data_IF_755300937253
#
_entry.id   IF_755300937253
#
_cell.length_a   1.000
_cell.length_b   1.000
_cell.length_c   1.000
_cell.angle_alpha   90.00
_cell.angle_beta   90.00
_cell.angle_gamma   90.00
#
_symmetry.space_group_name_H-M   'P 1'
#
loop_
_entity.id
_entity.type
_entity.pdbx_description
1 polymer ?
#
# COMPACT_ATOMS: atom_id res chain seq x y z
N UNK A 1 -24.34 -19.62 2.12
CA UNK A 1 -24.17 -18.77 2.76
C UNK A 1 -25.61 -18.47 4.26
N UNK A 2 -25.43 -18.36 4.84
CA UNK A 2 -26.12 -18.31 6.13
C UNK A 2 -27.05 -17.11 6.24
N UNK A 3 -28.30 -17.42 6.55
CA UNK A 3 -28.97 -15.81 6.91
C UNK A 3 -28.58 -14.74 7.57
N UNK A 4 -27.44 -15.17 9.01
CA UNK A 4 -26.99 -14.90 10.02
C UNK A 4 -25.28 -14.15 9.08
N UNK A 5 -24.81 -15.01 8.64
CA UNK A 5 -23.43 -14.38 7.84
C UNK A 5 -24.19 -13.01 7.19
N UNK A 6 -24.88 -13.00 6.12
CA UNK A 6 -24.93 -12.20 5.64
C UNK A 6 -25.28 -10.86 5.96
N UNK A 7 -25.94 -10.63 7.24
CA UNK A 7 -26.26 -9.73 7.91
C UNK A 7 -25.02 -9.51 8.93
N UNK A 8 -24.04 -10.33 9.27
CA UNK A 8 -22.88 -9.53 9.60
C UNK A 8 -22.11 -8.69 8.91
N UNK A 9 -21.67 -9.65 7.21
CA UNK A 9 -21.44 -8.88 6.45
C UNK A 9 -21.78 -7.46 6.18
N UNK A 10 -22.90 -7.58 6.29
CA UNK A 10 -23.80 -5.96 5.93
C UNK A 10 -23.01 -4.75 6.82
N UNK A 11 -23.24 -5.43 8.28
CA UNK A 11 -23.00 -4.34 9.23
C UNK A 11 -21.40 -4.23 9.25
N UNK A 12 -20.76 -5.76 8.98
CA UNK A 12 -19.37 -4.96 8.67
C UNK A 12 -19.22 -4.08 7.73
N UNK A 13 -19.47 -4.06 6.99
CA UNK A 13 -19.19 -2.97 5.37
C UNK A 13 -19.59 -1.57 6.23
N UNK A 14 -20.94 -1.68 6.59
CA UNK A 14 -21.04 -0.10 7.04
C UNK A 14 -20.60 0.09 8.34
N UNK A 15 -20.08 -0.15 9.05
CA UNK A 15 -19.04 0.17 9.98
C UNK A 15 -17.76 0.60 9.37
N UNK A 16 -17.41 -0.25 8.75
CA UNK A 16 -16.26 0.15 7.26
C UNK A 16 -15.97 1.62 7.04
N UNK A 17 -17.36 1.72 6.18
CA UNK A 17 -17.91 2.85 5.42
C UNK A 17 -17.85 4.35 6.64
N UNK A 18 -18.23 3.97 7.63
CA UNK A 18 -18.61 5.10 8.50
C UNK A 18 -17.40 5.65 9.47
N UNK A 19 -16.14 4.28 9.74
CA UNK A 19 -15.19 4.43 9.88
C UNK A 19 -14.11 5.57 9.20
N UNK A 20 -13.77 5.38 7.59
CA UNK A 20 -13.65 5.90 7.00
C UNK A 20 -14.14 7.40 6.52
N UNK A 21 -15.74 7.79 6.89
CA UNK A 21 -15.83 9.11 6.86
C UNK A 21 -15.14 9.71 8.02
N UNK A 22 -15.51 8.93 9.48
CA UNK A 22 -15.14 9.42 10.13
C UNK A 22 -13.44 10.01 9.90
N UNK A 23 -12.59 9.79 9.61
CA UNK A 23 -11.36 9.34 9.08
C UNK A 23 -11.12 10.51 8.75
N UNK A 24 -11.65 10.32 7.53
CA UNK A 24 -12.07 12.02 6.50
C UNK A 24 -12.14 13.35 6.73
N UNK A 25 -13.75 13.21 7.62
CA UNK A 25 -13.61 14.19 8.27
C UNK A 25 -13.43 15.01 9.18
N UNK A 26 -12.70 14.00 9.54
CA UNK A 26 -11.60 14.67 11.01
C UNK A 26 -10.31 14.93 10.97
N UNK A 27 -9.87 14.55 10.11
CA UNK A 27 -8.06 14.46 9.64
C UNK A 27 -7.59 13.70 11.25
N UNK A 28 -8.54 13.73 11.97
CA UNK A 28 -8.19 12.09 12.93
C UNK A 28 -8.36 10.96 13.41
N UNK A 29 -8.14 10.13 13.90
CA UNK A 29 -7.71 9.17 14.44
C UNK A 29 -8.74 8.98 16.14
N UNK A 30 -9.10 10.09 16.21
CA UNK A 30 -9.75 10.76 17.89
C UNK A 30 -11.11 10.22 17.88
N UNK A 31 -12.00 9.65 17.09
CA UNK A 31 -13.18 8.73 17.31
C UNK A 31 -13.17 7.98 18.20
N UNK A 32 -14.51 7.62 19.36
CA UNK A 32 -14.59 6.75 20.18
C UNK A 32 -15.38 5.88 19.36
N UNK A 33 -15.57 4.42 19.78
CA UNK A 33 -15.97 3.63 19.22
C UNK A 33 -17.63 3.51 19.43
N UNK A 34 -17.90 4.25 20.22
CA UNK A 34 -19.43 5.26 20.70
C UNK A 34 -19.99 5.88 19.03
N UNK A 35 -18.65 6.75 18.58
CA UNK A 35 -19.19 8.01 17.44
C UNK A 35 -19.15 6.79 16.36
N UNK A 36 -18.21 5.67 16.38
CA UNK A 36 -18.42 5.17 14.87
C UNK A 36 -20.15 3.66 14.77
N UNK A 37 -20.10 3.54 16.00
CA UNK A 37 -21.40 2.91 16.36
C UNK A 37 -22.56 4.31 16.23
N UNK A 38 -22.90 4.97 16.27
CA UNK A 38 -23.45 6.08 15.97
C UNK A 38 -23.39 6.21 14.43
N UNK A 39 -22.20 6.54 13.97
CA UNK A 39 -22.40 7.40 12.65
C UNK A 39 -22.77 6.25 11.58
N UNK A 40 -22.27 4.67 11.92
CA UNK A 40 -23.16 3.41 11.32
C UNK A 40 -24.30 2.92 11.57
N UNK A 41 -25.10 3.90 12.19
CA UNK A 41 -26.50 3.42 13.06
C UNK A 41 -26.88 2.39 12.84
N UNK A 42 -25.78 1.81 14.00
CA UNK A 42 -25.54 0.21 14.76
C UNK A 42 -25.58 0.49 16.58
N UNK A 43 -25.73 -0.31 17.39
CA UNK A 43 -26.60 -0.71 18.32
C UNK A 43 -24.54 -0.12 18.88
N UNK A 44 -24.40 0.09 20.65
CA UNK A 44 -23.17 0.73 21.04
C UNK A 44 -22.21 -0.77 21.02
N UNK A 45 -22.40 -2.01 21.03
CA UNK A 45 -21.63 -2.65 21.31
C UNK A 45 -21.40 -3.84 20.18
N UNK A 46 -22.23 -3.19 19.04
CA UNK A 46 -21.50 -3.88 17.80
C UNK A 46 -20.32 -3.75 17.07
N UNK A 47 -19.91 -2.18 17.06
CA UNK A 47 -18.40 -2.67 16.70
C UNK A 47 -17.11 -3.32 17.61
N UNK A 48 -17.59 -3.61 18.58
CA UNK A 48 -16.83 -4.55 19.63
C UNK A 48 -17.21 -5.81 18.98
N UNK A 49 -18.51 -6.13 18.99
CA UNK A 49 -18.02 -7.74 18.47
C UNK A 49 -18.10 -8.09 17.19
N UNK A 50 -18.23 -7.20 16.51
CA UNK A 50 -17.38 -7.05 14.86
C UNK A 50 -16.30 -7.38 14.89
N UNK A 51 -15.33 -6.22 15.27
CA UNK A 51 -13.84 -5.91 14.98
C UNK A 51 -13.07 -5.98 16.08
N UNK A 52 -13.51 -5.92 17.92
CA UNK A 52 -12.87 -6.41 18.90
C UNK A 52 -12.26 -5.27 19.54
N UNK A 53 -11.18 -4.44 18.00
CA UNK A 53 -11.15 -3.61 18.74
C UNK A 53 -11.06 -1.65 17.55
N UNK A 54 -10.75 -1.12 18.08
CA UNK A 54 -10.36 0.41 16.93
C UNK A 54 -9.43 -0.13 16.39
N UNK A 55 -8.40 -0.40 16.62
CA UNK A 55 -7.27 -0.46 15.38
C UNK A 55 -7.95 -1.53 14.61
N UNK A 56 -8.17 -2.77 14.65
CA UNK A 56 -9.23 -3.48 13.92
C UNK A 56 -9.84 -3.20 13.08
N UNK A 57 -10.82 -1.86 13.13
CA UNK A 57 -11.27 -1.24 12.33
C UNK A 57 -10.58 -0.39 11.53
N UNK A 58 -9.52 0.32 11.86
CA UNK A 58 -8.78 1.24 11.08
C UNK A 58 -7.71 0.28 9.90
N UNK A 59 -7.94 -1.18 10.53
CA UNK A 59 -6.97 -2.25 9.62
C UNK A 59 -8.02 -2.62 8.48
N UNK A 60 -9.24 -2.79 8.70
CA UNK A 60 -10.34 -3.17 7.97
C UNK A 60 -10.69 -1.99 6.56
N UNK A 61 -10.42 -1.06 7.25
CA UNK A 61 -10.33 0.36 6.27
C UNK A 61 -9.40 0.39 5.67
N UNK A 62 -8.29 0.23 5.78
CA UNK A 62 -7.12 -0.43 5.11
C UNK A 62 -7.23 -0.67 4.19
N UNK A 63 -7.59 -2.43 4.40
CA UNK A 63 -7.97 -3.61 3.95
C UNK A 63 -9.09 -3.54 2.69
N UNK A 64 -10.28 -2.80 2.95
CA UNK A 64 -11.12 -2.65 2.16
C UNK A 64 -10.73 -1.58 0.68
N UNK A 65 -9.94 -0.03 1.36
CA UNK A 65 -9.47 0.41 0.43
C UNK A 65 -7.95 -0.38 -0.41
N UNK A 66 -7.72 -1.42 0.12
CA UNK A 66 -6.60 -2.12 -0.66
C UNK A 66 -7.14 -3.15 -1.69
N UNK A 67 -8.45 -3.82 -1.41
CA UNK A 67 -8.88 -4.51 -2.10
C UNK A 67 -9.53 -3.73 -3.28
N UNK A 68 -9.83 -2.32 -3.12
CA UNK A 68 -10.21 -1.84 -4.37
C UNK A 68 -9.75 -1.35 -5.20
N UNK A 69 -8.53 -0.85 -4.85
CA UNK A 69 -6.98 -0.42 -5.57
C UNK A 69 -6.50 -1.57 -6.48
N UNK A 70 -6.49 -2.92 -5.84
CA UNK A 70 -6.14 -3.99 -5.85
C UNK A 70 -7.19 -4.49 -7.36
N UNK A 71 -8.32 -4.68 -7.42
CA UNK A 71 -9.16 -4.73 -8.40
C UNK A 71 -8.85 -3.71 -9.31
N UNK A 72 -8.76 -2.46 -9.54
CA UNK A 72 -8.84 -1.62 -10.22
C UNK A 72 -7.36 -1.78 -11.18
N UNK A 73 -6.20 -2.35 -10.22
CA UNK A 73 -5.30 -2.93 -11.00
C UNK A 73 -4.86 -3.95 -12.01
N UNK A 74 -6.26 -4.80 -11.22
CA UNK A 74 -6.50 -6.33 -11.85
C UNK A 74 -7.12 -6.23 -12.89
N UNK A 75 -7.92 -5.47 -13.70
CA UNK A 75 -9.04 -4.59 -14.78
C UNK A 75 -8.48 -3.58 -15.51
N UNK A 76 -6.69 -3.57 -15.46
CA UNK A 76 -5.79 -3.13 -16.63
C UNK A 76 -5.26 -3.82 -17.09
N UNK A 77 -5.37 -3.72 -18.57
CA UNK A 77 -4.69 -4.33 -19.72
C UNK A 77 -3.19 -5.00 -19.07
N UNK A 78 -2.79 -6.22 -19.35
CA UNK A 78 -1.78 -6.95 -18.27
C UNK A 78 -0.37 -6.26 -19.56
N UNK A 79 0.42 -5.64 -18.74
CA UNK A 79 1.23 -5.03 -19.72
C UNK A 79 2.43 -6.55 -19.19
N UNK A 80 4.06 -6.01 -19.58
CA UNK A 80 4.99 -6.63 -19.90
C UNK A 80 5.46 -6.55 -17.87
N UNK A 81 5.87 -7.92 -17.18
CA UNK A 81 5.96 -7.41 -15.86
C UNK A 81 7.00 -6.76 -15.45
N UNK A 82 7.93 -6.38 -16.07
CA UNK A 82 8.55 -5.63 -15.54
C UNK A 82 8.41 -3.76 -16.13
N UNK A 83 7.20 -4.02 -16.83
CA UNK A 83 6.70 -2.60 -17.31
C UNK A 83 5.81 -2.35 -16.07
N UNK A 84 4.82 -3.48 -15.92
CA UNK A 84 4.08 -3.41 -14.86
C UNK A 84 4.50 -2.93 -13.35
N UNK A 85 5.65 -3.14 -13.03
CA UNK A 85 6.54 -2.92 -11.31
C UNK A 85 6.25 -1.33 -11.05
N UNK A 86 6.31 -0.63 -12.32
CA UNK A 86 6.81 0.61 -12.38
C UNK A 86 5.21 1.58 -12.98
N UNK A 87 4.56 0.87 -13.11
CA UNK A 87 3.32 1.37 -13.17
C UNK A 87 2.67 1.44 -12.11
N UNK A 88 2.68 -0.25 -11.42
CA UNK A 88 2.04 0.47 -9.93
C UNK A 88 3.05 0.74 -8.96
N UNK A 89 4.50 1.08 -9.01
CA UNK A 89 4.87 2.40 -8.34
C UNK A 89 4.57 3.62 -8.63
N UNK A 90 3.95 4.13 -9.59
CA UNK A 90 3.19 5.68 -9.81
C UNK A 90 1.59 5.34 -9.04
N UNK A 91 0.88 4.04 -9.66
CA UNK A 91 -0.40 4.19 -9.04
C UNK A 91 -0.62 4.52 -8.14
N UNK A 92 0.48 3.17 -6.88
CA UNK A 92 0.32 3.57 -5.36
C UNK A 92 0.79 4.83 -4.77
N UNK A 93 1.53 5.47 -5.47
CA UNK A 93 1.56 6.98 -5.09
C UNK A 93 0.37 8.02 -5.42
N UNK A 94 -0.02 7.73 -6.49
CA UNK A 94 -1.33 8.55 -6.97
C UNK A 94 -2.27 8.41 -5.98
N UNK A 95 -2.41 6.86 -5.79
CA UNK A 95 -3.35 6.44 -4.67
C UNK A 95 -3.21 7.23 -3.21
N UNK A 96 -2.14 6.81 -2.87
CA UNK A 96 -1.36 7.63 -1.44
C UNK A 96 -1.71 9.25 -1.77
N UNK A 97 -1.52 9.82 -2.34
CA UNK A 97 -2.17 11.60 -2.84
C UNK A 97 -3.44 11.83 -2.96
N UNK A 98 -3.71 10.85 -3.30
CA UNK A 98 -5.55 11.02 -3.46
C UNK A 98 -6.16 11.36 -2.19
N UNK A 99 -5.90 11.26 -1.16
CA UNK A 99 -6.34 11.64 -0.07
C UNK A 99 -5.11 11.66 1.18
N UNK A 100 -4.01 12.13 0.87
CA UNK A 100 -2.63 12.18 1.79
C UNK A 100 -2.81 12.38 3.37
N UNK A 101 -3.87 13.63 3.62
CA UNK A 101 -4.14 13.86 5.26
C UNK A 101 -4.42 12.34 5.95
N UNK A 102 -5.45 11.73 5.34
CA UNK A 102 -6.60 10.83 5.40
C UNK A 102 -5.08 9.45 5.43
N UNK A 103 -4.48 9.25 4.65
CA UNK A 103 -3.47 8.01 4.60
C UNK A 103 -2.70 8.48 5.23
N UNK A 104 -2.03 9.21 5.42
CA UNK A 104 -1.08 10.11 6.73
C UNK A 104 -0.98 9.49 8.10
N UNK A 105 -2.46 9.70 8.42
CA UNK A 105 -2.86 9.58 9.64
C UNK A 105 -3.09 8.13 9.68
N UNK A 106 -4.35 7.42 8.76
CA UNK A 106 -4.26 6.20 8.96
C UNK A 106 -3.27 5.23 8.88
N UNK A 107 -2.05 5.20 8.11
CA UNK A 107 -0.73 4.83 8.74
C UNK A 107 0.24 5.11 9.81
N UNK A 108 0.34 6.13 10.19
CA UNK A 108 0.76 6.52 11.23
C UNK A 108 -0.03 5.53 12.33
N UNK A 109 -1.13 5.70 12.70
CA UNK A 109 -1.65 4.72 13.63
C UNK A 109 -1.29 3.31 13.77
N UNK A 110 -1.19 2.97 12.34
CA UNK A 110 -0.99 1.30 12.34
C UNK A 110 0.50 0.96 12.34
N UNK A 111 1.49 1.87 11.98
CA UNK A 111 2.70 2.12 12.29
C UNK A 111 3.09 1.68 13.79
N UNK A 112 2.21 2.53 14.47
CA UNK A 112 2.80 2.75 16.06
C UNK A 112 2.85 1.84 16.84
N UNK A 113 1.54 0.92 16.16
CA UNK A 113 1.21 -0.77 16.74
C UNK A 113 2.46 -1.46 16.89
N UNK A 114 2.42 -2.07 18.76
CA UNK A 114 3.83 -2.72 18.92
C UNK A 114 3.04 -4.22 17.65
N UNK A 115 3.96 -4.16 17.01
CA UNK A 115 3.80 -6.21 16.23
C UNK A 115 2.82 -5.83 14.96
N UNK A 116 2.71 -4.56 14.81
CA UNK A 116 2.08 -4.51 13.23
C UNK A 116 3.53 -4.76 12.52
N UNK A 117 4.48 -4.67 12.36
CA UNK A 117 5.41 -5.08 11.05
C UNK A 117 5.13 -6.71 10.37
N UNK A 118 4.15 -7.63 11.53
CA UNK A 118 4.00 -8.69 10.86
C UNK A 118 2.43 -8.85 10.48
N UNK A 119 1.70 -8.12 10.76
CA UNK A 119 -0.22 -8.20 10.64
C UNK A 119 -0.70 -7.35 9.55
N UNK A 120 0.49 -6.05 9.29
CA UNK A 120 -0.15 -5.47 7.74
C UNK A 120 -0.93 -5.90 6.98
N UNK A 121 -1.95 -5.16 6.78
CA UNK A 121 -2.67 -5.08 5.55
C UNK A 121 -1.89 -4.12 4.63
N UNK A 122 -0.97 -4.16 3.93
CA UNK A 122 -0.31 -3.28 3.11
C UNK A 122 -0.55 -3.08 1.83
N UNK A 123 -0.14 -1.30 1.26
CA UNK A 123 -0.37 -1.18 -0.15
C UNK A 123 -0.12 -2.39 -0.62
N UNK A 124 -0.53 -3.35 -1.20
CA UNK A 124 -0.23 -4.56 -2.01
C UNK A 124 -0.05 -5.25 -1.26
N UNK A 125 -1.48 -6.19 -0.89
CA UNK A 125 -0.79 -7.84 -0.29
C UNK A 125 0.32 -8.54 -0.79
N UNK A 126 0.79 -9.42 0.25
CA UNK A 126 2.18 -10.30 0.17
C UNK A 126 1.75 -10.93 -1.09
N UNK A 127 0.73 -11.19 -1.59
CA UNK A 127 -0.04 -12.34 -2.86
C UNK A 127 0.36 -11.32 -3.76
N UNK A 128 0.31 -9.93 -3.78
CA UNK A 128 0.32 -9.19 -5.04
C UNK A 128 1.91 -9.37 -5.30
N UNK A 129 3.00 -8.45 -4.81
CA UNK A 129 4.26 -8.67 -4.91
C UNK A 129 5.47 -10.67 -5.16
N UNK A 130 4.22 -11.26 -4.64
CA UNK A 130 4.83 -12.57 -4.86
C UNK A 130 4.34 -13.14 -6.43
N UNK A 131 3.11 -12.75 -6.86
CA UNK A 131 2.65 -12.99 -8.22
C UNK A 131 3.43 -11.68 -9.19
N UNK A 132 3.63 -10.82 -9.24
CA UNK A 132 4.46 -9.90 -10.02
C UNK A 132 5.80 -10.31 -10.15
N UNK A 133 6.38 -10.91 -9.21
CA UNK A 133 8.26 -11.36 -9.12
C UNK A 133 8.07 -12.53 -9.71
N UNK A 134 6.87 -13.56 -9.43
CA UNK A 134 6.52 -15.00 -10.63
C UNK A 134 6.72 -14.65 -11.41
N UNK A 135 6.02 -13.83 -12.23
CA UNK A 135 5.51 -13.52 -13.82
C UNK A 135 6.86 -12.97 -14.10
N UNK A 136 7.75 -11.93 -13.57
CA UNK A 136 9.13 -12.00 -13.67
C UNK A 136 9.89 -13.06 -14.22
N UNK A 137 9.86 -13.81 -13.44
CA UNK A 137 10.94 -14.72 -12.87
C UNK A 137 10.21 -15.85 -14.76
N UNK A 138 8.74 -16.24 -14.64
CA UNK A 138 8.24 -17.15 -15.66
C UNK A 138 8.66 -16.33 -17.28
N UNK A 139 8.93 -15.53 -17.36
CA UNK A 139 8.99 -14.34 -18.34
C UNK A 139 10.67 -14.34 -18.59
N UNK A 140 11.57 -14.07 -18.08
CA UNK A 140 13.05 -14.36 -18.25
C UNK A 140 13.60 -13.17 -17.65
N UNK A 141 12.82 -11.99 -16.85
CA UNK A 141 13.30 -10.90 -16.58
C UNK A 141 14.58 -10.76 -15.51
N UNK A 142 14.17 -11.85 -14.67
CA UNK A 142 15.15 -12.13 -13.75
C UNK A 142 16.55 -13.33 -13.58
N UNK A 143 17.56 -13.06 -13.38
CA UNK A 143 18.51 -14.11 -13.48
C UNK A 143 18.26 -15.46 -13.01
N UNK A 144 18.59 -16.44 -13.06
CA UNK A 144 17.89 -18.11 -12.52
C UNK A 144 18.40 -18.29 -11.31
N UNK A 145 18.70 -17.64 -10.12
CA UNK A 145 19.54 -17.70 -8.89
C UNK A 145 18.39 -17.24 -8.15
N UNK A 146 17.37 -16.23 -8.87
CA UNK A 146 16.62 -15.44 -7.93
C UNK A 146 15.21 -16.13 -7.48
N UNK A 147 15.48 -16.49 -6.28
CA UNK A 147 13.89 -16.87 -5.48
C UNK A 147 13.00 -15.75 -5.40
N UNK A 148 12.02 -16.27 -5.99
CA UNK A 148 10.64 -15.54 -5.87
C UNK A 148 10.30 -14.72 -4.73
N UNK A 149 10.29 -15.15 -3.60
CA UNK A 149 9.93 -15.01 -2.19
C UNK A 149 10.78 -13.93 -1.56
N UNK A 150 11.89 -14.29 -1.27
CA UNK A 150 12.85 -13.11 -0.89
C UNK A 150 12.74 -11.52 -1.75
N UNK A 151 12.49 -12.01 -2.97
CA UNK A 151 13.01 -10.41 -3.63
C UNK A 151 11.35 -9.91 -3.03
N UNK A 152 9.70 -10.65 -3.37
CA UNK A 152 8.95 -10.20 -3.05
C UNK A 152 8.98 -9.62 -1.77
N UNK A 153 9.42 -9.99 -0.65
CA UNK A 153 9.45 -9.30 0.57
C UNK A 153 10.50 -8.28 0.43
N UNK A 154 11.41 -8.66 -0.32
CA UNK A 154 12.51 -7.10 0.03
C UNK A 154 11.37 -6.05 -0.85
N UNK A 155 10.73 -5.99 -1.77
CA UNK A 155 9.70 -4.94 -2.28
C UNK A 155 8.72 -4.26 -1.80
N UNK A 156 8.35 -5.50 -1.10
CA UNK A 156 7.04 -5.17 -0.04
C UNK A 156 7.62 -4.08 1.22
N UNK A 157 9.27 -4.63 1.99
CA UNK A 157 9.67 -3.85 2.87
C UNK A 157 10.42 -2.39 1.98
N UNK A 158 10.52 -2.62 0.90
CA UNK A 158 11.43 -0.97 0.45
C UNK A 158 9.88 -0.20 0.51
N UNK A 159 8.60 -0.36 -0.13
CA UNK A 159 7.35 0.03 -0.09
C UNK A 159 7.19 0.81 1.32
N UNK A 160 7.13 -0.51 2.49
CA UNK A 160 6.58 -0.08 3.85
C UNK A 160 7.71 0.95 4.35
N UNK A 161 9.01 1.26 4.09
CA UNK A 161 10.16 1.91 4.39
C UNK A 161 9.71 3.45 4.05
N UNK A 162 9.46 3.60 2.32
CA UNK A 162 8.96 4.71 1.71
C UNK A 162 7.35 5.42 2.23
N UNK A 163 6.43 4.48 2.59
CA UNK A 163 5.28 5.11 3.53
C UNK A 163 6.13 5.67 4.86
N UNK A 164 6.75 4.92 5.63
CA UNK A 164 7.15 5.31 6.76
C UNK A 164 7.99 6.94 6.43
N UNK A 165 9.22 6.95 5.79
CA UNK A 165 9.36 8.08 5.02
C UNK A 165 8.50 9.07 4.99
N UNK A 166 7.49 9.23 4.21
CA UNK A 166 6.74 9.83 3.68
C UNK A 166 5.44 10.53 5.00
N UNK A 167 5.45 9.58 5.69
CA UNK A 167 4.28 9.66 6.65
C UNK A 167 5.64 11.08 8.17
N UNK A 168 6.64 10.97 7.90
CA UNK A 168 7.77 11.55 8.58
C UNK A 168 7.82 12.87 7.88
N UNK A 169 8.09 12.71 6.71
CA UNK A 169 8.70 14.19 5.96
C UNK A 169 7.43 14.56 5.00
N UNK A 170 8.10 16.09 4.95
CA UNK A 170 6.51 16.59 4.03
C UNK A 170 7.46 16.46 2.51
N UNK A 171 7.28 15.33 2.00
CA UNK A 171 7.81 15.41 0.87
C UNK A 171 6.68 15.48 0.12
N UNK A 172 6.52 15.64 -1.26
CA UNK A 172 6.08 15.65 -3.16
C UNK A 172 5.64 14.32 -3.14
N UNK A 173 4.39 14.27 -3.75
CA UNK A 173 4.28 13.22 -4.73
C UNK A 173 4.90 12.54 -5.51
N UNK A 174 6.15 13.58 -6.62
CA UNK A 174 7.10 13.58 -7.20
C UNK A 174 8.12 12.82 -6.68
N UNK A 175 8.83 13.23 -5.00
CA UNK A 175 9.90 12.75 -4.60
C UNK A 175 9.45 11.48 -3.77
N UNK A 176 8.20 11.42 -3.40
CA UNK A 176 8.01 9.92 -3.25
C UNK A 176 7.91 9.07 -4.04
N UNK A 177 7.57 9.37 -5.22
CA UNK A 177 7.52 8.20 -6.65
C UNK A 177 8.94 7.77 -6.95
N UNK A 178 9.92 8.86 -6.74
CA UNK A 178 11.11 8.90 -6.92
C UNK A 178 12.37 8.09 -5.95
N UNK A 179 11.51 8.09 -4.76
CA UNK A 179 12.44 7.36 -3.71
C UNK A 179 12.18 5.67 -3.82
N UNK A 180 10.59 5.47 -4.10
CA UNK A 180 10.18 4.38 -4.20
C UNK A 180 10.64 3.40 -5.49
N UNK A 181 10.47 4.30 -6.46
CA UNK A 181 11.12 3.98 -7.77
C UNK A 181 12.39 3.83 -8.07
N UNK A 182 13.30 4.22 -7.34
CA UNK A 182 14.51 4.70 -6.96
C UNK A 182 14.79 3.28 -6.42
N UNK A 183 14.70 3.02 -5.11
CA UNK A 183 14.85 1.63 -4.60
C UNK A 183 14.09 0.21 -5.08
N UNK A 184 13.19 0.60 -5.53
CA UNK A 184 12.81 -0.76 -6.46
C UNK A 184 13.67 -1.05 -7.48
N UNK A 185 14.17 0.25 -8.47
CA UNK A 185 15.42 0.02 -9.68
C UNK A 185 16.63 -0.60 -8.99
N UNK A 186 16.81 -0.10 -8.01
CA UNK A 186 18.73 -0.84 -7.20
C UNK A 186 18.13 -2.26 -7.10
N UNK A 187 16.95 -2.56 -6.36
CA UNK A 187 17.01 -3.87 -6.16
C UNK A 187 16.76 -4.45 -7.05
N UNK A 188 16.16 -4.36 -8.00
CA UNK A 188 15.93 -4.89 -9.48
C UNK A 188 17.38 -5.23 -10.24
N UNK A 189 17.88 -4.16 -10.21
CA UNK A 189 19.53 -4.02 -11.11
C UNK A 189 20.34 -5.02 -10.95
N UNK A 190 20.29 -5.51 -9.69
CA UNK A 190 20.73 -6.60 -8.97
C UNK A 190 20.85 -8.06 -9.29
N UNK A 191 19.45 -8.14 -9.76
CA UNK A 191 18.65 -9.25 -9.96
C UNK A 191 18.39 -9.64 -11.21
N UNK A 192 18.48 -8.68 -12.39
CA UNK A 192 17.89 -8.37 -13.77
C UNK A 192 18.37 -9.13 -14.98
N UNK A 193 17.91 -10.40 -15.49
CA UNK A 193 18.93 -10.81 -16.32
C UNK A 193 19.19 -9.91 -17.58
N UNK A 194 20.19 -9.93 -18.34
CA UNK A 194 20.64 -8.95 -18.92
C UNK A 194 20.04 -8.41 -20.40
N UNK A 195 18.73 -9.21 -20.67
CA UNK A 195 17.61 -8.38 -21.81
C UNK A 195 17.03 -7.54 -20.76
N UNK A 196 16.94 -7.19 -19.40
CA UNK A 196 16.08 -6.52 -18.81
C UNK A 196 17.00 -5.41 -18.50
N UNK A 197 17.92 -5.64 -17.95
CA UNK A 197 19.13 -4.83 -17.80
C UNK A 197 19.48 -3.36 -17.65
N UNK A 198 19.43 -3.23 -18.93
CA UNK A 198 18.83 -1.71 -19.66
C UNK A 198 17.50 -1.26 -19.56
N UNK A 199 16.94 -1.75 -19.41
CA UNK A 199 15.23 -1.25 -19.24
C UNK A 199 14.78 -0.89 -17.50
N UNK A 200 15.94 -1.55 -16.44
CA UNK A 200 15.65 -1.71 -14.85
C UNK A 200 17.04 0.10 -15.02
N UNK A 201 17.58 -0.12 -15.65
CA UNK A 201 19.08 0.89 -15.20
C UNK A 201 18.29 2.17 -16.16
N UNK A 202 17.39 2.36 -16.98
CA UNK A 202 16.90 3.80 -17.99
C UNK A 202 15.39 3.69 -16.61
N UNK A 203 14.90 2.85 -16.24
CA UNK A 203 13.89 3.69 -14.66
C UNK A 203 15.54 4.22 -13.43
N UNK A 204 16.24 3.39 -13.20
CA UNK A 204 16.67 3.79 -11.93
C UNK A 204 17.32 5.57 -12.56
N UNK A 205 18.25 5.80 -13.46
CA UNK A 205 18.71 7.10 -13.82
C UNK A 205 17.43 8.14 -13.86
N UNK A 206 16.15 7.61 -14.16
CA UNK A 206 15.09 8.60 -14.55
C UNK A 206 14.76 8.89 -12.96
N UNK A 207 14.54 8.40 -12.13
CA UNK A 207 14.43 8.19 -10.91
C UNK A 207 15.66 9.25 -9.93
N UNK A 208 16.58 8.86 -10.24
CA UNK A 208 18.22 9.45 -9.85
C UNK A 208 17.97 10.60 -10.04
N UNK A 209 17.77 11.33 -11.38
CA UNK A 209 17.62 12.38 -11.53
C UNK A 209 16.61 13.35 -10.50
N UNK A 210 15.52 13.31 -10.46
CA UNK A 210 14.56 13.69 -9.59
C UNK A 210 14.71 13.71 -8.36
N UNK A 211 15.73 13.21 -7.81
CA UNK A 211 15.70 12.91 -6.29
C UNK A 211 17.12 13.91 -6.10
N UNK A 212 18.28 13.97 -7.45
CA UNK A 212 18.98 14.87 -7.08
C UNK A 212 18.55 16.41 -7.23
N UNK A 213 17.59 16.72 -8.54
CA UNK A 213 16.92 17.59 -8.73
C UNK A 213 16.20 18.77 -7.47
N UNK A 214 16.24 17.40 -6.36
CA UNK A 214 15.29 18.16 -5.45
C UNK A 214 16.39 18.24 -4.20
N UNK A 215 17.14 17.52 -4.03
CA UNK A 215 18.09 17.80 -3.00
C UNK A 215 19.18 19.00 -3.35
N UNK A 216 19.10 19.72 -4.76
CA UNK A 216 19.79 21.33 -4.77
C UNK A 216 18.90 22.22 -4.50
N UNK A 217 17.88 22.00 -3.93
CA UNK A 217 16.36 22.59 -3.61
C UNK A 217 16.56 23.23 -2.14
N UNK A 218 17.33 21.75 -1.48
CA UNK A 218 17.20 22.55 0.00
C UNK A 218 18.38 22.32 0.95
N UNK A 219 19.41 22.61 -0.22
CA UNK A 219 20.85 23.39 0.46
C UNK A 219 21.22 24.63 -0.27
#
# INVERSE_FOLDING_TARGET
MAPHEETREKLRRRIIAAARDLLSETASIEFSMRALAAKAEVAHATPYNIFGSKQAVLLAVLDADMAEFERALQARQKSDPLTEIFEVVRLCIEFWFSEPVFYKTLYRELLDIKGAHQTFAMPLREGFWRRLTRSMVLQGHLQDFVAEEPLAMNLRRITLQTIGVWIARDLSQNEVEAELGYSISLALLGVAAPGSAARVQKQLLRYQRILLETSDRLG
#
